data_IF_662620414117
#
_entry.id   IF_662620414117
#
_cell.length_a   1.000
_cell.length_b   1.000
_cell.length_c   1.000
_cell.angle_alpha   90.00
_cell.angle_beta   90.00
_cell.angle_gamma   90.00
#
_symmetry.space_group_name_H-M   'P 1'
#
loop_
_entity.id
_entity.type
_entity.pdbx_description
1 polymer ?
#
# COMPACT_ATOMS: atom_id res chain seq x y z
N UNK A 1 -25.73 18.87 11.66
CA UNK A 1 -25.82 18.13 10.00
C UNK A 1 -25.90 19.05 8.65
N UNK A 2 -25.99 19.87 8.34
CA UNK A 2 -25.92 21.05 7.31
C UNK A 2 -24.65 20.89 7.22
N UNK A 3 -23.53 21.52 8.82
CA UNK A 3 -22.06 22.02 8.62
C UNK A 3 -21.34 20.74 8.27
N UNK A 4 -21.63 19.74 9.11
CA UNK A 4 -21.09 18.18 8.67
C UNK A 4 -21.00 17.75 7.55
N UNK A 5 -21.90 18.03 6.66
CA UNK A 5 -22.00 17.94 5.32
C UNK A 5 -21.60 18.29 4.45
N UNK A 6 -21.61 19.63 4.29
CA UNK A 6 -20.56 20.75 4.06
C UNK A 6 -18.97 20.35 4.09
N UNK A 7 -18.99 20.01 5.04
CA UNK A 7 -17.15 20.00 5.36
C UNK A 7 -16.81 18.69 5.02
N UNK A 8 -17.33 17.74 4.94
CA UNK A 8 -17.26 16.24 4.18
C UNK A 8 -17.27 16.51 2.87
N UNK A 9 -18.40 17.24 2.21
CA UNK A 9 -18.39 17.73 0.62
C UNK A 9 -17.10 18.21 0.29
N UNK A 10 -16.57 19.55 1.28
CA UNK A 10 -15.28 20.38 0.33
C UNK A 10 -13.89 19.57 0.52
N UNK A 11 -13.97 18.67 1.04
CA UNK A 11 -12.86 17.47 1.46
C UNK A 11 -12.73 16.28 0.34
N UNK A 12 -14.09 15.83 0.65
CA UNK A 12 -13.85 14.28 -0.80
C UNK A 12 -14.56 14.25 -2.18
N UNK A 13 -14.59 13.52 -3.02
CA UNK A 13 -14.66 13.81 -4.47
C UNK A 13 -16.12 13.14 -4.47
N UNK A 14 -17.60 14.11 -5.26
CA UNK A 14 -18.42 13.27 -5.67
C UNK A 14 -19.05 13.11 -7.13
N UNK A 15 -18.05 13.44 -7.71
CA UNK A 15 -18.23 13.34 -9.21
C UNK A 15 -16.87 13.41 -9.95
N UNK A 16 -16.85 12.52 -11.16
CA UNK A 16 -15.61 12.77 -11.95
C UNK A 16 -14.87 13.65 -12.39
N UNK A 17 -15.32 15.13 -12.13
CA UNK A 17 -14.71 16.33 -12.29
C UNK A 17 -14.01 16.95 -11.02
N UNK A 18 -14.54 16.50 -9.38
CA UNK A 18 -13.92 16.31 -8.66
C UNK A 18 -12.80 15.94 -8.61
N UNK A 19 -12.45 14.33 -8.51
CA UNK A 19 -11.82 13.50 -8.99
C UNK A 19 -10.49 13.57 -10.16
N UNK A 20 -11.35 14.08 -11.31
CA UNK A 20 -10.16 14.71 -12.18
C UNK A 20 -9.29 15.97 -11.94
N UNK A 21 -9.49 16.78 -10.52
CA UNK A 21 -8.92 18.28 -10.37
C UNK A 21 -8.09 17.56 -9.19
N UNK A 22 -8.97 16.86 -8.32
CA UNK A 22 -7.90 16.46 -7.02
C UNK A 22 -6.82 15.44 -7.25
N UNK A 23 -6.74 14.37 -8.43
CA UNK A 23 -5.60 13.82 -8.98
C UNK A 23 -5.13 14.58 -9.73
N UNK A 24 -5.58 15.58 -10.49
CA UNK A 24 -4.34 16.86 -11.48
C UNK A 24 -3.23 17.12 -10.39
N UNK A 25 -3.77 17.50 -8.93
CA UNK A 25 -3.05 18.69 -7.94
C UNK A 25 -2.05 17.52 -7.57
N UNK A 26 -2.55 16.53 -6.91
CA UNK A 26 -1.93 15.16 -6.93
C UNK A 26 -1.06 15.47 -7.65
N UNK A 27 -0.88 15.17 -8.56
CA UNK A 27 0.13 15.18 -10.32
C UNK A 27 1.07 16.32 -10.30
N UNK A 28 0.84 17.43 -9.89
CA UNK A 28 1.58 18.27 -10.07
C UNK A 28 2.35 18.76 -8.53
N UNK A 29 2.00 18.21 -7.65
CA UNK A 29 2.58 18.82 -6.32
C UNK A 29 3.56 17.43 -6.20
N UNK A 30 3.13 16.43 -6.38
CA UNK A 30 3.88 15.01 -5.60
C UNK A 30 4.50 14.50 -6.50
N UNK A 31 4.04 14.10 -8.28
CA UNK A 31 5.04 13.40 -8.88
C UNK A 31 6.04 14.29 -10.02
N UNK A 32 5.35 15.54 -10.64
CA UNK A 32 5.85 16.03 -11.30
C UNK A 32 7.04 17.61 -11.00
N UNK A 33 6.85 17.26 -9.37
CA UNK A 33 7.61 18.60 -8.49
C UNK A 33 8.84 17.59 -8.19
N UNK A 34 10.10 18.39 -8.59
CA UNK A 34 11.32 17.37 -9.08
C UNK A 34 12.41 17.57 -7.13
N UNK A 35 11.81 18.65 -6.27
CA UNK A 35 12.18 18.86 -5.52
C UNK A 35 11.41 17.62 -4.05
N UNK A 36 10.24 17.01 -4.63
CA UNK A 36 9.79 16.08 -3.66
C UNK A 36 9.60 14.35 -4.20
N UNK A 37 9.13 13.71 -3.42
CA UNK A 37 9.10 12.31 -2.64
C UNK A 37 9.88 11.17 -3.87
N UNK A 38 9.88 11.31 -5.23
CA UNK A 38 10.27 10.03 -5.95
C UNK A 38 11.69 9.54 -6.80
N UNK A 39 12.62 9.03 -6.08
CA UNK A 39 14.21 9.36 -6.12
C UNK A 39 13.97 8.75 -8.30
N UNK A 40 14.74 9.72 -8.20
CA UNK A 40 15.28 9.44 -10.41
C UNK A 40 15.19 8.46 -10.95
N UNK A 41 15.72 7.27 -10.29
CA UNK A 41 15.03 5.80 -11.15
C UNK A 41 13.45 5.66 -11.20
N UNK A 42 12.68 5.44 -10.41
CA UNK A 42 11.14 5.05 -10.58
C UNK A 42 10.14 6.33 -10.54
N UNK A 43 10.89 7.95 -10.65
CA UNK A 43 9.59 9.16 -11.12
C UNK A 43 9.19 8.74 -12.30
N UNK A 44 10.25 8.58 -13.72
CA UNK A 44 9.89 8.44 -14.91
C UNK A 44 8.42 7.37 -15.19
N UNK A 45 8.83 6.00 -14.47
CA UNK A 45 7.49 4.87 -14.21
C UNK A 45 6.20 5.85 -13.68
N UNK A 46 6.81 6.55 -12.59
CA UNK A 46 5.09 6.75 -11.61
C UNK A 46 4.10 8.27 -12.49
N UNK A 47 5.44 9.13 -13.29
CA UNK A 47 4.65 9.80 -14.28
C UNK A 47 3.59 9.23 -15.35
N UNK A 48 4.44 8.20 -15.97
CA UNK A 48 3.57 6.91 -16.92
C UNK A 48 2.12 6.61 -16.44
N UNK A 49 2.56 5.53 -14.67
CA UNK A 49 1.39 5.24 -14.60
C UNK A 49 0.16 5.90 -13.95
N UNK A 50 0.67 7.12 -13.47
CA UNK A 50 -0.46 8.39 -13.26
C UNK A 50 -0.65 8.89 -14.90
N UNK A 51 -0.43 9.03 -15.86
CA UNK A 51 -0.39 9.67 -17.07
C UNK A 51 -2.27 8.35 -17.82
N UNK A 52 -1.19 6.99 -17.79
CA UNK A 52 -2.35 6.04 -17.88
C UNK A 52 -3.38 5.77 -17.03
N UNK A 53 -3.88 6.35 -15.68
CA UNK A 53 -4.33 6.07 -15.27
C UNK A 53 -5.22 7.51 -15.10
N UNK A 54 -4.67 8.58 -15.48
CA UNK A 54 -5.71 9.80 -15.72
C UNK A 54 -6.35 9.52 -16.90
N UNK A 55 -5.75 8.86 -17.79
CA UNK A 55 -6.31 8.46 -19.99
C UNK A 55 -7.81 7.69 -18.71
N UNK A 56 -7.41 6.68 -18.55
CA UNK A 56 -8.59 5.75 -18.03
C UNK A 56 -9.22 6.22 -17.65
N UNK A 57 -9.13 7.59 -16.08
CA UNK A 57 -10.46 8.34 -15.66
C UNK A 57 -11.26 9.00 -16.20
N UNK A 58 -10.48 9.72 -17.70
CA UNK A 58 -10.90 10.23 -18.67
C UNK A 58 -12.06 9.75 -19.64
N UNK A 59 -11.84 8.42 -19.48
CA UNK A 59 -12.75 7.63 -20.56
C UNK A 59 -13.73 6.80 -20.07
N UNK A 60 -13.36 6.40 -18.32
CA UNK A 60 -14.33 5.61 -17.62
C UNK A 60 -15.57 6.52 -17.58
N UNK A 61 -17.00 5.86 -17.48
CA UNK A 61 -17.93 6.03 -16.78
C UNK A 61 -17.92 5.84 -15.15
N UNK A 62 -18.19 6.76 -14.69
CA UNK A 62 -18.29 6.82 -12.99
C UNK A 62 -19.69 6.57 -12.38
N UNK A 63 -20.80 6.47 -11.27
CA UNK A 63 -22.08 6.40 -11.43
C UNK A 63 -22.22 7.35 -10.64
N UNK A 64 -23.71 8.21 -10.67
CA UNK A 64 -24.10 9.40 -10.35
C UNK A 64 -24.30 8.90 -8.89
N UNK A 65 -23.62 9.17 -8.07
CA UNK A 65 -24.02 9.06 -6.22
C UNK A 65 -25.38 10.05 -5.89
N UNK A 66 -25.76 9.47 -5.27
CA UNK A 66 -27.51 9.67 -5.09
C UNK A 66 -27.57 9.97 -3.49
N UNK A 67 -26.48 9.32 -2.81
CA UNK A 67 -26.59 9.66 -1.16
C UNK A 67 -25.26 10.52 -1.13
N UNK A 68 -25.24 11.36 -0.13
CA UNK A 68 -24.51 12.44 0.54
C UNK A 68 -23.41 11.75 1.08
N UNK A 69 -23.38 10.79 1.65
CA UNK A 69 -22.64 9.75 2.56
C UNK A 69 -21.66 9.07 1.53
N UNK A 70 -21.74 9.00 0.24
CA UNK A 70 -20.92 7.82 -0.68
C UNK A 70 -19.97 8.96 -1.55
N UNK A 71 -18.65 8.60 -1.28
CA UNK A 71 -17.72 9.77 -2.43
C UNK A 71 -16.48 8.71 -2.99
N UNK A 72 -15.79 9.16 -3.63
CA UNK A 72 -15.04 8.67 -4.59
C UNK A 72 -13.27 9.23 -3.69
N UNK A 73 -12.69 8.48 -3.92
CA UNK A 73 -11.31 8.27 -3.69
C UNK A 73 -10.14 7.95 -4.48
N UNK A 74 -9.23 8.01 -4.62
CA UNK A 74 -7.83 7.28 -5.63
C UNK A 74 -6.95 6.72 -4.76
N UNK A 75 -5.97 5.94 -4.39
CA UNK A 75 -5.33 5.48 -3.62
C UNK A 75 -4.12 5.02 -4.60
N UNK A 76 -2.98 4.92 -4.00
CA UNK A 76 -1.33 4.59 -4.37
C UNK A 76 -1.85 3.10 -3.79
N UNK A 77 -1.52 2.07 -4.66
CA UNK A 77 -1.05 0.60 -4.23
C UNK A 77 -0.20 0.58 -4.57
N UNK A 78 0.83 -0.51 -3.86
CA UNK A 78 2.26 -1.58 -4.33
C UNK A 78 2.46 -1.31 -5.62
N UNK A 79 1.09 -1.48 -6.60
CA UNK A 79 1.75 -2.09 -8.18
C UNK A 79 0.31 -1.35 -8.88
N UNK A 80 0.37 0.21 -8.19
CA UNK A 80 -0.70 0.49 -9.12
C UNK A 80 -1.40 1.95 -8.41
N UNK A 81 -2.92 2.41 -9.09
CA UNK A 81 -3.66 3.37 -8.70
C UNK A 81 -4.97 3.19 -9.04
N UNK A 82 -5.66 3.04 -8.16
CA UNK A 82 -6.89 2.16 -7.65
C UNK A 82 -7.86 3.62 -7.46
N UNK A 83 -9.03 3.43 -8.53
CA UNK A 83 -9.82 4.78 -7.83
C UNK A 83 -11.37 3.85 -7.01
N UNK A 84 -11.51 4.01 -6.09
CA UNK A 84 -12.75 3.80 -5.26
C UNK A 84 -13.59 4.38 -4.78
N UNK A 85 -15.30 4.01 -4.60
CA UNK A 85 -16.21 4.27 -4.12
C UNK A 85 -16.04 3.49 -2.47
N UNK A 86 -16.65 4.99 -1.94
CA UNK A 86 -16.53 4.24 -0.20
C UNK A 86 -17.95 4.79 0.29
N UNK A 87 -18.70 4.09 1.17
CA UNK A 87 -19.32 4.91 1.92
C UNK A 87 -18.82 5.21 3.27
N UNK A 88 -19.32 6.14 3.52
CA UNK A 88 -18.73 7.24 4.97
C UNK A 88 -19.80 6.89 6.24
N UNK A 89 -19.53 5.96 7.40
CA UNK A 89 -20.44 5.62 8.32
C UNK A 89 -20.23 6.54 9.27
N UNK A 90 -19.18 6.91 10.06
CA UNK A 90 -19.06 8.23 11.03
C UNK A 90 -17.68 8.58 10.46
N UNK A 91 -17.65 9.78 11.25
CA UNK A 91 -16.13 10.69 10.96
C UNK A 91 -16.13 11.53 12.41
N UNK A 92 -14.95 12.02 12.76
CA UNK A 92 -14.70 12.77 14.16
C UNK A 92 -13.97 13.63 13.18
N UNK A 93 -14.73 15.35 13.93
CA UNK A 93 -13.97 16.38 13.30
C UNK A 93 -13.40 17.19 14.70
N UNK A 94 -12.16 17.44 13.96
CA UNK A 94 -11.08 18.64 14.83
C UNK A 94 -11.01 19.84 14.53
N UNK A 95 -9.80 20.33 15.36
CA UNK A 95 -9.72 21.48 15.28
C UNK A 95 -8.99 21.91 13.46
N UNK A 96 -8.73 20.84 12.77
CA UNK A 96 -8.49 21.48 11.40
C UNK A 96 -9.42 20.51 10.59
N UNK A 97 -10.42 20.09 10.92
CA UNK A 97 -11.17 19.38 10.18
C UNK A 97 -11.90 18.18 9.99
N UNK A 98 -11.57 17.17 9.31
CA UNK A 98 -11.85 15.68 9.91
C UNK A 98 -10.33 14.69 10.14
N UNK A 99 -10.91 14.28 11.22
CA UNK A 99 -9.64 13.67 11.71
C UNK A 99 -9.51 12.21 11.59
N UNK A 100 -10.49 11.89 11.72
CA UNK A 100 -10.54 10.50 11.62
C UNK A 100 -12.15 9.83 10.61
N UNK A 101 -12.25 8.85 10.19
CA UNK A 101 -13.56 8.37 9.54
C UNK A 101 -13.68 6.69 9.51
N UNK A 102 -14.80 6.22 9.39
CA UNK A 102 -15.03 4.93 9.61
C UNK A 102 -15.61 4.59 7.87
N UNK A 103 -15.08 3.15 7.51
CA UNK A 103 -15.57 2.86 5.99
C UNK A 103 -16.95 1.84 6.08
N UNK A 104 -18.11 1.99 5.62
CA UNK A 104 -18.92 -0.08 5.94
C UNK A 104 -18.61 -0.34 4.28
N UNK A 105 -18.79 0.62 3.30
CA UNK A 105 -18.83 0.34 2.45
C UNK A 105 -16.97 0.19 0.97
N UNK A 106 -16.77 -0.60 0.36
CA UNK A 106 -15.64 -0.03 -0.52
C UNK A 106 -15.81 -1.07 -1.99
N UNK A 107 -15.45 -0.24 -2.90
CA UNK A 107 -15.46 -0.70 -4.06
C UNK A 107 -15.08 -0.32 -4.82
N UNK A 108 -13.30 -0.67 -5.83
CA UNK A 108 -12.73 -0.70 -6.92
C UNK A 108 -13.39 -0.49 -8.10
N UNK A 109 -13.04 0.51 -8.47
CA UNK A 109 -13.88 1.20 -10.13
C UNK A 109 -13.28 1.11 -11.12
N UNK A 110 -12.03 1.65 -11.08
CA UNK A 110 -10.43 1.19 -12.13
C UNK A 110 -9.54 1.31 -11.10
N UNK A 111 -8.71 0.28 -11.87
CA UNK A 111 -7.68 0.14 -11.33
C UNK A 111 -6.93 -0.27 -12.80
N UNK A 112 -5.39 1.00 -12.53
CA UNK A 112 -4.46 0.46 -13.40
C UNK A 112 -3.11 0.59 -12.59
N UNK A 113 -2.51 -0.74 -13.38
CA UNK A 113 -1.54 -1.63 -12.70
C UNK A 113 -0.15 -0.93 -13.39
N UNK A 114 1.00 -0.79 -12.72
CA UNK A 114 2.23 -0.67 -13.39
C UNK A 114 3.23 -1.85 -13.88
N UNK A 115 3.77 -1.67 -15.29
CA UNK A 115 4.49 -3.06 -15.51
C UNK A 115 5.93 -3.42 -14.02
N UNK A 116 5.46 -4.75 -14.65
CA UNK A 116 6.73 -5.20 -13.65
C UNK A 116 7.62 -5.78 -14.35
N UNK A 117 8.72 -5.18 -13.53
CA UNK A 117 9.90 -6.10 -14.30
C UNK A 117 10.91 -6.96 -13.27
N UNK A 118 11.87 -7.72 -14.07
CA UNK A 118 12.70 -8.85 -13.10
C UNK A 118 13.54 -8.26 -12.35
N UNK A 119 14.44 -8.99 -11.76
CA UNK A 119 15.76 -8.78 -10.73
C UNK A 119 17.12 -8.31 -11.58
N UNK A 120 16.75 -8.21 -12.77
CA UNK A 120 18.46 -7.96 -13.68
C UNK A 120 17.62 -6.32 -14.33
N UNK A 121 16.25 -6.22 -14.75
CA UNK A 121 16.13 -4.99 -14.74
C UNK A 121 15.89 -3.66 -13.81
N UNK A 122 15.57 -4.18 -12.53
CA UNK A 122 15.27 -3.17 -11.28
C UNK A 122 16.32 -3.22 -10.98
N UNK A 123 17.34 -4.06 -11.14
CA UNK A 123 19.12 -3.73 -10.61
C UNK A 123 19.82 -2.87 -11.96
N UNK A 124 19.58 -2.65 -13.10
CA UNK A 124 20.04 -1.64 -13.89
C UNK A 124 19.55 -0.59 -13.58
N UNK A 125 18.27 0.12 -13.42
CA UNK A 125 17.47 0.73 -13.54
C UNK A 125 18.19 1.52 -12.02
N UNK A 126 18.26 0.93 -11.14
CA UNK A 126 18.78 1.93 -10.11
C UNK A 126 20.44 1.73 -9.58
N UNK A 127 21.57 1.45 -10.79
CA UNK A 127 22.71 1.13 -10.89
C UNK A 127 23.12 -0.23 -9.78
N UNK A 128 22.63 -0.78 -9.39
CA UNK A 128 23.50 -2.22 -8.33
C UNK A 128 23.17 -2.96 -9.04
N UNK A 129 23.95 -4.27 -8.30
CA UNK A 129 23.78 -5.35 -8.72
C UNK A 129 22.70 -6.49 -8.69
N UNK A 130 22.38 -7.26 -9.50
CA UNK A 130 21.31 -8.61 -8.92
C UNK A 130 21.41 -9.10 -7.79
N UNK A 131 22.58 -9.48 -7.30
CA UNK A 131 23.04 -10.01 -5.83
C UNK A 131 22.24 -8.93 -5.09
N UNK A 132 22.18 -7.91 -5.27
CA UNK A 132 21.81 -6.70 -4.07
C UNK A 132 20.24 -6.73 -4.12
N UNK A 133 19.80 -6.59 -5.14
CA UNK A 133 18.51 -6.80 -5.41
C UNK A 133 17.56 -8.13 -4.64
N UNK A 134 18.36 -9.49 -4.74
CA UNK A 134 18.01 -10.25 -4.18
C UNK A 134 18.59 -10.43 -2.98
N UNK A 135 19.53 -9.93 -2.42
CA UNK A 135 19.64 -9.53 -0.81
C UNK A 135 18.77 -8.74 -0.35
N UNK A 136 18.19 -7.74 -0.84
CA UNK A 136 16.94 -6.66 -0.41
C UNK A 136 15.56 -7.44 -0.73
N UNK A 137 15.35 -8.56 -1.33
CA UNK A 137 14.20 -9.28 -1.21
C UNK A 137 14.17 -10.43 -0.19
N UNK A 138 14.92 -11.28 -0.01
CA UNK A 138 15.66 -12.15 1.24
C UNK A 138 15.46 -11.62 2.50
N UNK A 139 15.91 -9.88 2.52
CA UNK A 139 16.13 -9.30 4.23
C UNK A 139 14.66 -8.50 4.05
N UNK A 140 13.54 -8.92 3.34
CA UNK A 140 12.08 -8.26 3.38
C UNK A 140 12.64 -6.52 3.41
N UNK A 141 13.62 -5.96 2.41
CA UNK A 141 13.23 -4.58 2.35
C UNK A 141 12.93 -4.50 1.07
N UNK A 142 12.05 -4.97 0.06
CA UNK A 142 12.12 -4.90 -1.31
C UNK A 142 10.05 -5.60 -1.16
N UNK A 143 9.47 -5.23 -0.41
CA UNK A 143 8.11 -6.14 0.18
C UNK A 143 7.41 -5.95 -0.87
N UNK A 144 7.30 -5.46 -2.01
CA UNK A 144 6.52 -5.09 -3.01
C UNK A 144 6.74 -6.50 -4.02
N UNK A 145 8.14 -6.63 -3.81
CA UNK A 145 8.09 -8.03 -5.08
C UNK A 145 7.35 -9.04 -5.03
N UNK A 146 6.95 -9.27 -5.74
CA UNK A 146 6.00 -10.57 -5.94
C UNK A 146 6.70 -11.98 -6.96
N UNK A 147 6.65 -12.87 -6.39
CA UNK A 147 7.51 -13.93 -6.43
C UNK A 147 6.37 -15.09 -7.55
N UNK A 148 7.23 -15.42 -8.85
CA UNK A 148 6.51 -15.82 -9.77
C UNK A 148 7.27 -17.21 -10.11
N UNK A 149 6.48 -18.21 -10.09
CA UNK A 149 7.54 -19.61 -10.54
C UNK A 149 8.53 -19.37 -9.82
N UNK A 150 9.98 -19.52 -10.44
CA UNK A 150 10.88 -19.13 -9.86
C UNK A 150 11.54 -17.93 -9.90
N UNK A 151 11.03 -16.88 -10.28
CA UNK A 151 11.17 -15.83 -10.55
C UNK A 151 10.74 -14.72 -9.72
N UNK A 152 11.38 -13.62 -9.35
CA UNK A 152 11.27 -12.30 -8.77
C UNK A 152 10.69 -11.03 -9.54
N UNK A 153 9.09 -10.87 -9.11
CA UNK A 153 8.64 -9.59 -10.52
C UNK A 153 8.94 -8.54 -9.55
N UNK A 154 9.07 -7.52 -9.55
CA UNK A 154 8.65 -5.74 -8.96
C UNK A 154 8.40 -4.96 -9.53
N UNK A 155 7.48 -4.41 -9.16
CA UNK A 155 6.61 -3.20 -9.89
C UNK A 155 7.44 -1.95 -9.69
N UNK A 156 7.49 -1.63 -11.44
CA UNK A 156 7.99 -0.68 -11.78
C UNK A 156 8.64 0.76 -11.11
N UNK A 157 7.48 0.88 -10.36
CA UNK A 157 7.26 2.24 -9.22
C UNK A 157 7.88 1.64 -8.20
N UNK A 158 8.44 0.83 -7.94
CA UNK A 158 8.99 0.33 -6.50
C UNK A 158 10.47 1.31 -5.97
N UNK A 159 10.66 1.83 -5.09
CA UNK A 159 11.34 2.45 -4.35
C UNK A 159 12.59 1.84 -4.01
N UNK A 160 13.60 2.21 -4.55
CA UNK A 160 15.19 1.81 -4.03
C UNK A 160 15.03 1.54 -2.21
N UNK A 161 15.25 0.33 -1.35
CA UNK A 161 15.13 0.08 0.08
C UNK A 161 16.19 1.64 0.69
N UNK A 162 15.28 2.18 1.54
CA UNK A 162 16.45 3.01 2.25
C UNK A 162 17.24 2.14 3.17
N UNK A 163 18.44 2.84 3.57
CA UNK A 163 18.94 2.20 5.64
C UNK A 163 18.24 1.77 6.49
N UNK A 164 18.41 0.76 6.96
CA UNK A 164 17.52 0.68 8.71
C UNK A 164 16.82 -0.44 8.37
N UNK A 165 15.54 -0.58 8.85
CA UNK A 165 14.46 -1.21 8.89
C UNK A 165 13.00 -0.23 9.36
N UNK A 166 12.27 -0.43 7.80
CA UNK A 166 10.53 0.64 8.09
C UNK A 166 9.81 -0.36 8.64
N UNK A 167 8.74 0.00 9.69
CA UNK A 167 7.93 -1.04 10.19
C UNK A 167 6.45 -1.43 8.81
N UNK A 168 6.08 -2.32 8.69
CA UNK A 168 5.21 -2.96 7.57
C UNK A 168 3.88 -4.02 8.53
N UNK A 169 2.97 -3.48 7.64
CA UNK A 169 1.16 -4.34 7.71
C UNK A 169 1.57 -5.35 6.70
N UNK A 170 1.16 -6.69 7.08
CA UNK A 170 1.18 -8.00 6.06
C UNK A 170 -0.28 -8.58 6.26
N UNK A 171 -1.48 -8.66 5.23
CA UNK A 171 -3.24 -8.57 5.23
C UNK A 171 -2.76 -9.85 4.50
N UNK A 172 -3.87 -10.70 4.85
CA UNK A 172 -4.26 -11.89 3.98
C UNK A 172 -5.70 -12.21 4.35
N UNK A 173 -6.71 -12.48 3.46
CA UNK A 173 -8.04 -12.58 3.80
C UNK A 173 -8.37 -14.38 4.26
N UNK A 174 -7.27 -15.33 3.40
CA UNK A 174 -6.81 -16.40 3.70
C UNK A 174 -5.72 -16.89 4.01
N UNK A 175 -5.42 -17.25 5.16
CA UNK A 175 -3.99 -17.76 5.44
C UNK A 175 -3.57 -19.40 4.25
N UNK A 176 -2.52 -19.02 3.59
CA UNK A 176 -2.49 -20.53 2.87
C UNK A 176 -1.88 -21.58 3.90
N UNK A 177 -1.79 -22.90 3.30
CA UNK A 177 -1.49 -23.71 3.88
C UNK A 177 -0.15 -24.20 4.54
N UNK A 178 0.67 -23.46 3.33
CA UNK A 178 1.87 -23.36 3.45
C UNK A 178 2.83 -22.37 4.43
N UNK A 179 2.02 -21.28 4.37
CA UNK A 179 2.49 -20.19 5.68
C UNK A 179 1.76 -20.59 7.38
N UNK A 180 1.05 -21.42 7.03
CA UNK A 180 0.43 -21.88 8.66
C UNK A 180 0.90 -23.21 9.13
N UNK A 181 1.59 -24.00 8.19
CA UNK A 181 2.57 -25.09 8.44
C UNK A 181 3.72 -24.40 9.17
N UNK A 182 4.22 -23.72 8.21
CA UNK A 182 5.61 -22.87 8.90
C UNK A 182 5.60 -21.90 10.11
N UNK A 183 4.20 -21.53 9.81
CA UNK A 183 4.02 -20.07 11.02
C UNK A 183 2.67 -20.45 11.65
N UNK A 184 2.46 -21.36 12.70
CA UNK A 184 1.00 -21.54 13.41
C UNK A 184 0.61 -20.92 13.90
N UNK A 185 1.31 -19.68 14.28
CA UNK A 185 0.82 -18.70 15.42
C UNK A 185 0.28 -17.89 14.71
N UNK A 186 0.55 -17.51 12.94
CA UNK A 186 -0.64 -16.89 12.32
C UNK A 186 -2.00 -17.29 12.30
N UNK A 187 -1.88 -18.27 12.59
CA UNK A 187 -3.30 -19.39 12.66
C UNK A 187 -4.59 -18.79 13.38
N UNK A 188 -5.90 -18.17 12.35
CA UNK A 188 -6.58 -17.13 13.43
C UNK A 188 -6.70 -15.85 13.29
N UNK A 189 -5.77 -15.49 13.04
CA UNK A 189 -5.46 -13.61 12.09
C UNK A 189 -5.43 -13.25 10.75
N UNK A 190 -5.56 -12.55 10.04
CA UNK A 190 -5.95 -12.22 8.97
C UNK A 190 -4.43 -10.66 8.77
N UNK A 191 -4.08 -10.49 9.72
CA UNK A 191 -3.30 -9.59 9.44
C UNK A 191 -2.22 -9.79 10.75
N UNK A 192 -0.78 -9.07 10.67
CA UNK A 192 0.68 -8.74 11.13
C UNK A 192 1.56 -7.67 11.01
N UNK A 193 1.50 -7.06 12.13
CA UNK A 193 2.59 -5.61 12.02
C UNK A 193 3.48 -5.76 12.29
N UNK A 194 4.52 -5.76 12.10
CA UNK A 194 5.90 -5.92 12.30
C UNK A 194 6.92 -4.64 12.55
N UNK A 195 7.51 -4.44 13.84
CA UNK A 195 7.93 -3.27 14.04
C UNK A 195 9.37 -3.43 14.75
N UNK A 196 10.61 -2.94 14.66
CA UNK A 196 12.20 -3.11 15.45
C UNK A 196 11.69 -2.40 16.83
N UNK A 197 12.26 -3.52 17.73
CA UNK A 197 11.98 -2.59 19.01
C UNK A 197 13.10 -1.89 19.43
N UNK A 198 12.43 -0.93 20.24
CA UNK A 198 13.44 0.53 20.01
C UNK A 198 14.54 -0.10 21.26
N UNK A 199 14.35 -0.77 22.24
CA UNK A 199 15.43 -1.13 23.94
C UNK A 199 16.41 -2.09 23.02
N UNK A 200 15.97 -3.31 22.21
CA UNK A 200 16.87 -4.35 21.72
C UNK A 200 16.69 -4.15 20.23
N UNK A 201 17.40 -3.60 19.11
CA UNK A 201 17.54 -2.98 17.87
C UNK A 201 17.69 -4.72 16.90
N UNK A 202 18.37 -5.93 17.31
CA UNK A 202 18.46 -7.08 16.71
C UNK A 202 16.62 -7.55 17.08
N UNK A 203 15.94 -7.54 17.78
CA UNK A 203 15.08 -8.16 18.08
C UNK A 203 13.77 -7.01 17.35
N UNK A 204 12.36 -7.75 16.66
CA UNK A 204 11.43 -7.54 16.08
C UNK A 204 9.71 -7.58 16.60
N UNK A 205 9.15 -6.86 16.92
CA UNK A 205 7.73 -7.14 17.84
C UNK A 205 6.99 -6.76 16.79
N UNK A 206 6.16 -8.23 16.74
CA UNK A 206 4.71 -8.20 15.79
C UNK A 206 4.03 -8.57 16.44
N UNK A 207 2.77 -7.68 16.08
CA UNK A 207 1.32 -7.90 16.67
C UNK A 207 0.54 -8.47 15.25
N UNK A 208 -0.34 -9.58 16.17
CA UNK A 208 -1.46 -10.11 15.19
C UNK A 208 -2.51 -9.36 15.32
N UNK A 209 -3.61 -9.81 14.42
CA UNK A 209 -4.90 -8.78 14.52
C UNK A 209 -4.99 -7.24 14.26
N UNK A 210 -5.94 -7.09 13.86
CA UNK A 210 -6.03 -5.62 13.25
C UNK A 210 -6.31 -4.67 14.81
N UNK A 211 -5.70 -3.24 14.55
CA UNK A 211 -6.16 -2.32 15.95
C UNK A 211 -7.17 -2.05 16.18
N UNK A 212 -7.75 -2.06 17.46
CA UNK A 212 -9.04 -2.52 18.08
C UNK A 212 -9.78 -3.41 18.14
N UNK A 213 -9.37 -5.09 17.74
CA UNK A 213 -9.65 -6.19 18.07
C UNK A 213 -9.08 -6.72 19.25
N UNK A 214 -9.66 -7.19 20.26
CA UNK A 214 -9.61 -7.40 21.57
C UNK A 214 -8.31 -8.79 21.96
N UNK A 215 -8.57 -9.92 20.47
CA UNK A 215 -7.69 -11.05 20.71
C UNK A 215 -6.59 -11.08 20.14
N UNK A 216 -6.14 -9.73 20.11
CA UNK A 216 -4.67 -9.35 19.28
C UNK A 216 -3.51 -10.05 20.40
N UNK A 217 -2.98 -10.91 19.27
CA UNK A 217 -1.67 -11.27 20.11
C UNK A 217 0.44 -10.28 20.03
N UNK A 218 0.77 -10.53 20.40
CA UNK A 218 2.39 -9.92 20.47
C UNK A 218 3.43 -11.11 20.98
N UNK A 219 3.87 -11.15 19.80
CA UNK A 219 5.24 -12.12 19.52
C UNK A 219 6.65 -11.32 19.70
N UNK A 220 7.80 -11.71 19.57
CA UNK A 220 9.03 -10.89 19.75
C UNK A 220 9.99 -12.08 18.89
N UNK A 221 10.65 -11.64 17.62
CA UNK A 221 11.13 -12.40 16.83
C UNK A 221 12.73 -11.72 16.74
N UNK A 222 13.77 -12.35 16.59
CA UNK A 222 14.96 -12.33 15.70
C UNK A 222 15.10 -11.82 14.54
N UNK A 223 16.02 -11.21 14.21
CA UNK A 223 16.44 -10.55 12.79
C UNK A 223 15.76 -12.32 11.68
N UNK A 224 16.49 -12.42 12.32
CA UNK A 224 16.72 -14.14 10.97
C UNK A 224 15.59 -14.91 10.77
N UNK A 225 14.44 -14.30 12.03
CA UNK A 225 13.16 -14.71 12.04
C UNK A 225 12.03 -14.20 11.08
N UNK A 226 12.75 -12.69 11.18
CA UNK A 226 11.78 -11.68 10.82
C UNK A 226 12.19 -11.57 8.92
N UNK A 227 13.38 -12.12 8.53
CA UNK A 227 13.58 -11.73 7.41
C UNK A 227 13.47 -13.23 6.58
N UNK A 228 12.95 -14.57 6.87
CA UNK A 228 12.27 -15.63 6.76
C UNK A 228 10.80 -15.31 6.94
N UNK A 229 9.90 -14.69 8.03
CA UNK A 229 9.20 -14.41 7.81
C UNK A 229 8.44 -13.51 7.02
N UNK A 230 8.77 -12.66 6.77
CA UNK A 230 9.02 -11.26 5.54
C UNK A 230 9.52 -12.29 4.03
N UNK A 231 10.09 -12.71 4.09
CA UNK A 231 9.96 -13.87 2.50
C UNK A 231 9.26 -14.64 2.24
N UNK A 232 8.63 -15.38 3.09
CA UNK A 232 7.77 -16.43 3.28
C UNK A 232 6.41 -15.35 2.68
N UNK A 233 6.01 -14.61 3.12
CA UNK A 233 4.89 -13.68 3.23
C UNK A 233 4.92 -12.85 1.82
N UNK A 234 5.53 -12.36 1.15
CA UNK A 234 6.20 -11.59 0.39
C UNK A 234 5.79 -12.94 -1.16
N UNK A 235 6.39 -14.00 -1.00
CA UNK A 235 6.16 -14.87 -1.48
C UNK A 235 4.85 -15.71 -2.06
N UNK A 236 3.84 -15.43 -1.16
CA UNK A 236 2.35 -15.30 -1.32
C UNK A 236 1.92 -14.67 -1.80
N UNK A 237 1.13 -15.08 -3.41
CA UNK A 237 0.26 -14.41 -4.04
C UNK A 237 -0.86 -13.33 -3.47
N UNK A 238 -1.50 -14.02 -2.10
CA UNK A 238 -2.37 -13.87 -1.62
C UNK A 238 -2.12 -12.43 -0.60
N UNK A 239 -1.20 -12.09 0.24
CA UNK A 239 -0.30 -11.49 1.08
C UNK A 239 -0.63 -9.88 0.64
N UNK A 240 -0.80 -9.24 1.07
CA UNK A 240 -0.64 -8.03 0.46
C UNK A 240 0.34 -7.09 1.58
N UNK A 241 0.49 -6.38 1.27
CA UNK A 241 1.89 -5.28 2.17
C UNK A 241 1.58 -3.95 2.34
N UNK A 242 1.64 -3.15 3.46
CA UNK A 242 1.73 -1.76 3.60
C UNK A 242 2.76 -1.49 4.09
N UNK A 243 3.45 -0.36 3.77
CA UNK A 243 4.69 0.12 4.57
C UNK A 243 4.22 1.53 5.02
N UNK A 244 5.06 1.57 6.44
CA UNK A 244 4.78 3.10 6.70
C UNK A 244 6.01 4.18 7.08
#
# INVERSE_FOLDING_TARGET
>A
MTEHLALFKETHCFNKAHVQLAFKNYMELNVLDPEEHYPEPCRSTMIDLCKRFQFALDNCSLPQLTDDWWFYDYERTNDGIDLKLYFCEEFEIGENGIESMTFTEEFTLLSVKCDYVNVEQFAAINNVTEITVRQWIRRGKLRTAKKVGRDWLIPSIAVKPARGFSPASYFWDRLPTTLSDSYPFLIGYNCIYIFQNEQVKQHFDCILGYPGQNDRMKITITTTEREKLELALISSSVVRVEEY
#
